data_IF_336679419282
#
_entry.id   IF_336679419282
#
_cell.length_a   1.000
_cell.length_b   1.000
_cell.length_c   1.000
_cell.angle_alpha   90.00
_cell.angle_beta   90.00
_cell.angle_gamma   90.00
#
_symmetry.space_group_name_H-M   'P 1'
#
loop_
_entity.id
_entity.type
_entity.pdbx_description
1 polymer ?
#
# COMPACT_ATOMS: atom_id res chain seq x y z
N UNK A 1 4.60 -4.69 -22.69
CA UNK A 1 4.91 -4.98 -21.59
C UNK A 1 5.77 -5.66 -21.15
N UNK A 2 5.72 -6.86 -20.94
CA UNK A 2 6.98 -8.19 -21.16
C UNK A 2 8.16 -7.92 -21.34
N UNK A 3 8.62 -6.95 -22.64
CA UNK A 3 9.40 -7.06 -22.97
C UNK A 3 10.65 -5.89 -22.59
N UNK A 4 9.78 -4.51 -22.04
CA UNK A 4 10.37 -3.94 -20.97
C UNK A 4 10.57 -4.44 -19.39
N UNK A 5 10.20 -5.42 -19.27
CA UNK A 5 10.73 -6.35 -17.89
C UNK A 5 12.37 -6.99 -18.41
N UNK A 6 12.18 -7.94 -19.17
CA UNK A 6 12.92 -8.53 -19.92
C UNK A 6 14.22 -7.59 -19.89
N UNK A 7 13.96 -6.68 -20.74
CA UNK A 7 15.18 -5.59 -21.33
C UNK A 7 15.99 -5.06 -19.91
N UNK A 8 15.19 -5.45 -18.50
CA UNK A 8 15.41 -3.83 -17.51
C UNK A 8 15.74 -5.37 -16.31
N UNK A 9 15.82 -6.64 -16.58
CA UNK A 9 16.02 -7.15 -15.81
C UNK A 9 14.78 -7.97 -14.24
N UNK A 10 14.07 -6.93 -14.66
CA UNK A 10 13.01 -7.05 -13.68
C UNK A 10 11.94 -8.47 -13.70
N UNK A 11 12.34 -9.40 -12.73
CA UNK A 11 11.43 -10.13 -12.90
C UNK A 11 9.86 -10.30 -11.88
N UNK A 12 9.27 -10.41 -13.00
CA UNK A 12 7.45 -10.71 -12.62
C UNK A 12 6.89 -11.70 -12.02
N UNK A 13 6.29 -11.69 -10.63
CA UNK A 13 5.91 -12.71 -9.71
C UNK A 13 4.16 -13.00 -10.99
N UNK A 14 3.76 -14.28 -11.17
CA UNK A 14 2.97 -14.87 -11.49
C UNK A 14 1.66 -14.25 -9.98
N UNK A 15 0.85 -13.72 -10.49
CA UNK A 15 -0.08 -13.31 -9.28
C UNK A 15 -1.55 -13.80 -9.43
N UNK A 16 -2.32 -13.85 -8.42
CA UNK A 16 -3.28 -14.85 -9.07
C UNK A 16 -4.84 -13.45 -9.29
N UNK A 17 -5.32 -13.89 -9.94
CA UNK A 17 -6.62 -12.73 -10.21
C UNK A 17 -7.52 -12.21 -8.73
N UNK A 18 -7.84 -11.48 -9.09
CA UNK A 18 -8.56 -10.96 -8.02
C UNK A 18 -8.35 -11.41 -5.86
N UNK A 19 -6.99 -10.70 -5.73
CA UNK A 19 -6.18 -11.07 -4.62
C UNK A 19 -5.47 -9.96 -3.85
N UNK A 20 -6.67 -9.17 -4.02
CA UNK A 20 -5.84 -7.87 -3.13
C UNK A 20 -5.35 -8.38 -1.31
N UNK A 21 -6.01 -9.01 -1.23
CA UNK A 21 -5.35 -9.97 0.32
C UNK A 21 -3.60 -9.89 0.33
N UNK A 22 -3.13 -10.29 -1.03
CA UNK A 22 -1.85 -10.66 -1.34
C UNK A 22 -0.90 -10.01 -1.52
N UNK A 23 -1.89 -8.42 -1.47
CA UNK A 23 -1.11 -6.89 -2.25
C UNK A 23 -0.98 -5.88 -1.12
N UNK A 24 0.79 -6.44 -0.50
CA UNK A 24 0.76 -5.43 0.49
C UNK A 24 0.60 -4.20 0.89
N UNK A 25 0.54 -3.31 -0.64
CA UNK A 25 0.43 -2.11 -0.73
C UNK A 25 -1.28 -1.28 0.00
N UNK A 26 -1.84 -2.23 -0.13
CA UNK A 26 -3.51 -1.85 0.45
C UNK A 26 -3.08 -1.22 2.16
N UNK A 27 -2.11 -2.45 2.75
CA UNK A 27 -1.39 -1.95 4.07
C UNK A 27 -0.90 -0.58 4.07
N UNK A 28 0.04 -0.59 3.24
CA UNK A 28 0.81 0.46 3.09
C UNK A 28 -0.03 1.94 2.80
N UNK A 29 -1.15 1.65 2.35
CA UNK A 29 -1.87 3.13 1.80
C UNK A 29 -3.26 3.44 2.99
N UNK A 30 -3.26 2.20 3.66
CA UNK A 30 -3.69 2.42 5.40
C UNK A 30 -2.84 3.22 6.23
N UNK A 31 -1.45 2.92 6.05
CA UNK A 31 -0.51 3.22 7.40
C UNK A 31 -0.51 4.95 6.56
N UNK A 32 -0.24 5.01 4.79
CA UNK A 32 -0.65 6.29 5.04
C UNK A 32 -1.46 7.44 5.19
N UNK A 33 -2.58 6.68 5.27
CA UNK A 33 -3.88 7.51 5.31
C UNK A 33 -3.44 7.97 7.06
N UNK A 34 -3.18 6.74 7.84
CA UNK A 34 -2.88 7.15 9.11
C UNK A 34 -2.36 8.44 9.71
N UNK A 35 -0.82 7.91 8.69
CA UNK A 35 -0.06 9.53 8.94
C UNK A 35 -0.10 10.45 8.73
N UNK A 36 -0.76 10.75 7.27
CA UNK A 36 -1.66 12.04 7.24
C UNK A 36 -2.90 12.20 7.83
N UNK A 37 -3.65 11.86 8.65
CA UNK A 37 -4.34 11.60 9.76
C UNK A 37 -3.65 12.48 10.53
N UNK A 38 -2.79 11.88 11.29
CA UNK A 38 -2.03 12.31 12.69
C UNK A 38 -0.94 14.06 12.25
N UNK A 39 -0.69 13.56 11.18
CA UNK A 39 -0.14 14.81 11.03
C UNK A 39 -0.33 16.48 9.49
N UNK A 40 -1.88 15.91 9.50
CA UNK A 40 -2.67 17.11 8.85
C UNK A 40 -4.21 16.73 9.11
N UNK A 41 -4.80 16.65 10.46
CA UNK A 41 -6.29 16.40 10.85
C UNK A 41 -6.43 17.47 9.99
N UNK A 42 -6.37 18.75 9.53
CA UNK A 42 -6.96 19.86 9.09
C UNK A 42 -7.77 19.20 7.49
N UNK A 43 -6.88 18.57 7.02
CA UNK A 43 -6.98 18.37 5.87
C UNK A 43 -8.31 17.10 5.48
N UNK A 44 -8.51 16.58 6.78
CA UNK A 44 -9.73 15.77 6.87
C UNK A 44 -11.41 16.78 7.02
N UNK A 45 -11.29 17.83 7.47
CA UNK A 45 -12.50 18.88 7.96
C UNK A 45 -12.40 19.74 6.86
N UNK A 46 -11.78 19.52 5.86
CA UNK A 46 -12.45 21.18 4.80
C UNK A 46 -12.72 20.09 3.72
N UNK A 47 -14.02 20.71 3.31
CA UNK A 47 -14.47 19.77 1.67
C UNK A 47 -13.55 19.59 0.49
N UNK A 48 -14.24 19.34 -0.21
CA UNK A 48 -13.14 18.31 -1.05
C UNK A 48 -12.72 19.97 -2.30
N UNK A 49 -13.74 20.93 -2.37
CA UNK A 49 -14.11 22.02 -3.03
C UNK A 49 -13.02 23.19 -2.64
N UNK A 50 -12.53 22.59 -1.11
CA UNK A 50 -11.64 23.88 -0.32
C UNK A 50 -9.89 23.35 -0.08
N UNK A 51 -10.03 22.13 -0.50
CA UNK A 51 -8.85 21.39 -0.58
C UNK A 51 -7.91 21.70 -1.71
N UNK A 52 -6.70 23.05 -1.15
CA UNK A 52 -5.57 23.25 -1.87
C UNK A 52 -4.42 21.93 -2.03
N UNK A 53 -4.54 21.32 -3.82
CA UNK A 53 -4.04 20.57 -4.03
C UNK A 53 -2.74 20.40 -3.93
N UNK A 54 -1.74 21.29 -4.05
CA UNK A 54 -0.39 21.74 -3.17
C UNK A 54 -0.19 21.20 -2.60
N UNK A 55 -1.06 21.99 -1.20
CA UNK A 55 -0.98 21.57 0.35
C UNK A 55 -1.54 20.39 0.57
N UNK A 56 -2.50 19.41 -0.30
CA UNK A 56 -2.72 18.23 0.10
C UNK A 56 -1.42 17.45 -0.91
N UNK A 57 -1.13 17.81 -2.06
CA UNK A 57 0.18 16.90 -2.17
C UNK A 57 1.01 16.74 -1.36
N UNK A 58 1.98 17.95 -0.84
CA UNK A 58 2.50 18.19 0.48
C UNK A 58 2.22 17.83 1.29
N UNK A 59 1.30 17.29 1.77
CA UNK A 59 1.02 16.62 3.24
C UNK A 59 1.33 14.97 2.88
N UNK A 60 0.57 14.87 1.94
CA UNK A 60 0.78 12.95 1.40
C UNK A 60 1.96 12.59 1.53
N UNK A 61 3.19 13.53 0.42
CA UNK A 61 4.63 13.15 0.43
C UNK A 61 5.18 13.34 2.09
N UNK A 62 4.90 14.39 2.86
CA UNK A 62 5.63 14.61 4.76
C UNK A 62 4.88 13.11 4.79
N UNK A 63 3.51 12.53 4.69
CA UNK A 63 3.33 11.73 5.62
C UNK A 63 3.83 10.30 4.69
N UNK A 64 4.09 10.28 3.94
CA UNK A 64 4.87 8.69 3.32
C UNK A 64 6.29 8.56 3.83
N UNK A 65 6.83 10.06 3.97
CA UNK A 65 7.80 10.02 4.63
C UNK A 65 8.53 9.91 6.21
N UNK A 66 7.31 10.29 6.80
CA UNK A 66 6.73 9.63 8.10
C UNK A 66 7.03 8.15 8.28
N UNK A 67 6.63 7.44 7.58
CA UNK A 67 6.12 5.74 7.38
C UNK A 67 7.36 5.31 7.82
N UNK A 68 7.88 4.61 9.12
CA UNK A 68 9.34 4.15 9.29
C UNK A 68 9.26 3.07 8.65
N UNK A 69 10.57 2.73 7.97
CA UNK A 69 10.79 1.87 6.98
C UNK A 69 10.59 0.47 7.39
N UNK A 70 10.78 0.07 8.86
CA UNK A 70 10.57 -1.09 9.86
C UNK A 70 9.06 -1.81 9.59
N UNK A 71 8.20 -0.60 9.12
CA UNK A 71 6.48 -0.87 8.79
C UNK A 71 6.39 -1.73 7.29
N UNK A 72 7.13 -0.87 6.53
CA UNK A 72 7.42 -1.58 5.25
C UNK A 72 7.86 -2.71 5.53
N UNK A 73 8.78 -3.60 5.83
CA UNK A 73 9.28 -4.63 5.64
C UNK A 73 8.73 -5.31 6.69
N UNK A 74 7.77 -4.68 7.63
CA UNK A 74 6.85 -5.69 8.31
C UNK A 74 5.74 -6.19 7.61
N UNK A 75 5.85 -5.34 6.13
CA UNK A 75 4.74 -5.96 5.47
C UNK A 75 5.04 -7.21 4.32
N UNK A 76 6.57 -6.28 3.83
CA UNK A 76 7.33 -7.24 3.08
C UNK A 76 7.25 -8.98 3.49
N UNK A 77 8.20 -8.82 4.67
CA UNK A 77 8.09 -10.06 5.42
C UNK A 77 6.68 -10.92 5.69
N UNK A 78 5.87 -10.34 5.48
CA UNK A 78 4.26 -10.93 5.68
C UNK A 78 3.74 -12.20 4.82
N UNK A 79 4.76 -11.70 3.70
CA UNK A 79 4.21 -11.67 2.08
C UNK A 79 3.77 -13.72 2.60
N UNK A 80 5.47 -14.32 3.35
CA UNK A 80 4.94 -16.00 3.46
C UNK A 80 3.44 -16.13 4.15
N UNK A 81 3.16 -16.13 5.19
CA UNK A 81 2.04 -15.77 6.02
C UNK A 81 0.44 -15.57 5.66
N UNK A 82 0.67 -14.77 4.58
CA UNK A 82 -0.35 -13.89 3.14
C UNK A 82 -0.92 -15.13 2.41
N UNK A 83 0.85 -15.34 1.68
CA UNK A 83 0.31 -17.01 0.67
C UNK A 83 -0.46 -17.82 1.92
N UNK A 84 0.36 -17.88 2.62
CA UNK A 84 -0.02 -19.57 3.59
C UNK A 84 -1.96 -19.22 4.07
N UNK A 85 -2.17 -18.28 4.30
CA UNK A 85 -3.60 -17.62 4.76
C UNK A 85 -4.42 -18.34 3.28
N UNK A 86 -4.18 -17.77 2.26
CA UNK A 86 -4.78 -17.94 0.96
C UNK A 86 -4.87 -19.44 0.29
N UNK A 87 -4.09 -20.24 0.93
CA UNK A 87 -3.78 -21.51 0.64
C UNK A 87 -4.54 -22.15 1.45
N UNK A 88 -4.89 -22.11 2.83
CA UNK A 88 -5.58 -21.99 3.67
C UNK A 88 -7.10 -22.14 3.49
N UNK A 89 -7.40 -20.95 2.83
CA UNK A 89 -8.73 -20.30 2.84
C UNK A 89 -8.88 -21.37 1.05
N UNK A 90 -8.22 -22.21 0.53
CA UNK A 90 -8.27 -22.57 -0.75
C UNK A 90 -8.73 -21.68 -1.77
N UNK A 91 -7.93 -20.18 -2.08
CA UNK A 91 -8.04 -19.09 -2.66
C UNK A 91 -9.29 -18.44 -2.40
N UNK A 92 -10.06 -18.44 -1.11
CA UNK A 92 -10.65 -17.47 -0.65
C UNK A 92 -10.53 -16.61 0.51
N UNK A 93 -11.19 -15.67 0.55
CA UNK A 93 -11.01 -14.41 1.12
C UNK A 93 -10.19 -14.84 3.20
N UNK A 94 -9.44 -14.25 2.94
CA UNK A 94 -8.34 -13.96 4.14
C UNK A 94 -8.76 -12.62 5.06
N UNK A 95 -8.44 -12.48 5.92
CA UNK A 95 -8.09 -11.21 7.17
C UNK A 95 -7.31 -10.04 6.69
N UNK A 96 -6.19 -10.46 5.53
CA UNK A 96 -5.17 -9.58 5.09
C UNK A 96 -5.72 -8.53 3.70
#
# INVERSE_FOLDING_TARGET
MQEWFESHSVWVLEWPPHSPDLNPIEHCWNLLKKKLIELYPRLLMVGRSQINWTEFYEAIRAAWWAIPQAMIDTLINSMPRRIEAVYRARGWYTKY
#
